data_IF_840821886137
#
_entry.id   IF_840821886137
#
_cell.length_a   1.000
_cell.length_b   1.000
_cell.length_c   1.000
_cell.angle_alpha   90.00
_cell.angle_beta   90.00
_cell.angle_gamma   90.00
#
_symmetry.space_group_name_H-M   'P 1'
#
loop_
_entity.id
_entity.type
_entity.pdbx_description
1 polymer ?
#
# COMPACT_ATOMS: atom_id res chain seq x y z
N UNK A 1 -20.69 5.27 -13.94
CA UNK A 1 -20.44 5.93 -12.37
C UNK A 1 -19.24 6.10 -12.51
N UNK A 2 -18.59 7.27 -11.88
CA UNK A 2 -17.71 7.54 -11.46
C UNK A 2 -17.12 7.10 -10.05
N UNK A 3 -16.09 6.08 -10.30
CA UNK A 3 -15.60 5.66 -8.86
C UNK A 3 -14.77 6.65 -8.35
N UNK A 4 -15.05 7.00 -7.14
CA UNK A 4 -14.02 7.69 -6.12
C UNK A 4 -13.43 7.15 -5.30
N UNK A 5 -12.41 7.10 -5.29
CA UNK A 5 -11.29 6.57 -4.77
C UNK A 5 -10.99 7.66 -3.59
N UNK A 6 -10.72 7.05 -2.52
CA UNK A 6 -10.06 7.22 -1.02
C UNK A 6 -8.85 7.67 -0.86
N UNK A 7 -8.29 8.64 -0.84
CA UNK A 7 -6.82 9.22 -1.15
C UNK A 7 -6.30 9.24 0.44
N UNK A 8 -5.25 8.59 0.67
CA UNK A 8 -4.58 9.25 2.30
C UNK A 8 -3.42 9.94 1.77
N UNK A 9 -2.70 10.92 2.68
CA UNK A 9 -1.59 12.24 2.60
C UNK A 9 -1.19 11.22 3.98
N UNK A 10 0.19 10.69 3.11
CA UNK A 10 1.22 10.56 4.29
C UNK A 10 2.20 11.55 4.72
N UNK A 11 3.00 11.71 5.61
CA UNK A 11 4.25 12.12 5.53
C UNK A 11 5.36 11.83 5.02
N UNK A 12 6.09 12.31 4.11
CA UNK A 12 7.15 11.90 3.41
C UNK A 12 8.33 11.39 4.12
N UNK A 13 8.41 11.71 5.92
CA UNK A 13 9.55 11.30 6.35
C UNK A 13 8.80 10.22 6.66
N UNK A 14 7.85 10.61 8.07
CA UNK A 14 8.34 9.51 9.16
C UNK A 14 6.59 8.98 8.84
N UNK A 15 5.92 8.91 7.46
CA UNK A 15 5.04 8.32 7.38
C UNK A 15 3.67 8.24 7.94
N UNK A 16 3.75 8.93 9.12
CA UNK A 16 2.05 9.38 9.71
C UNK A 16 1.23 9.90 8.65
N UNK A 17 -0.30 9.63 8.84
CA UNK A 17 -1.20 9.96 8.44
C UNK A 17 -1.46 11.60 8.80
N UNK A 18 -1.58 12.20 7.68
CA UNK A 18 -2.29 13.59 7.61
C UNK A 18 -3.46 14.33 7.03
N UNK A 19 -4.03 13.27 6.38
CA UNK A 19 -5.00 13.45 6.18
C UNK A 19 -5.73 12.47 5.18
N UNK A 20 -7.30 12.54 4.55
CA UNK A 20 -7.61 11.79 3.48
C UNK A 20 -8.90 12.75 2.85
N UNK A 21 -8.36 12.34 1.44
CA UNK A 21 -9.06 12.94 0.74
C UNK A 21 -9.68 12.15 -0.63
N UNK A 22 -11.37 12.71 -1.03
CA UNK A 22 -12.13 11.73 -2.17
C UNK A 22 -11.68 11.93 -3.42
N UNK A 23 -10.86 11.63 -4.59
CA UNK A 23 -10.62 11.84 -5.69
C UNK A 23 -11.23 11.35 -6.88
N UNK A 24 -11.54 11.52 -7.52
CA UNK A 24 -12.52 10.61 -9.15
C UNK A 24 -11.09 10.01 -9.50
N UNK A 25 -11.08 8.51 -9.99
CA UNK A 25 -10.39 7.55 -10.19
C UNK A 25 -9.59 8.34 -11.72
N UNK A 26 -10.26 9.17 -12.56
CA UNK A 26 -9.78 9.96 -13.68
C UNK A 26 -9.13 11.29 -13.29
N UNK A 27 -9.35 11.31 -12.31
CA UNK A 27 -7.86 13.07 -11.52
C UNK A 27 -7.56 12.33 -10.45
N UNK A 28 -6.87 10.97 -10.00
CA UNK A 28 -5.75 10.84 -9.42
C UNK A 28 -4.43 10.64 -9.58
N UNK A 29 -4.41 11.80 -9.32
CA UNK A 29 -2.98 12.70 -9.50
C UNK A 29 -2.08 12.47 -7.73
N UNK A 30 -1.52 11.34 -7.68
CA UNK A 30 -0.68 10.42 -6.92
C UNK A 30 0.47 11.20 -6.90
N UNK A 31 1.44 11.89 -8.12
CA UNK A 31 2.07 12.56 -8.33
C UNK A 31 2.67 14.01 -7.71
N UNK A 32 1.07 14.57 -7.27
CA UNK A 32 1.60 15.92 -7.09
C UNK A 32 1.44 16.04 -5.37
N UNK A 33 3.07 16.85 -5.75
CA UNK A 33 3.75 17.41 -4.28
C UNK A 33 3.07 17.82 -3.49
N UNK A 34 2.09 18.08 -2.57
CA UNK A 34 1.65 18.78 -1.48
C UNK A 34 2.57 19.15 -0.41
N UNK A 35 2.59 20.36 0.62
CA UNK A 35 3.33 20.24 1.22
C UNK A 35 2.27 19.93 2.46
N UNK A 36 2.36 19.55 3.69
CA UNK A 36 1.39 19.53 4.62
C UNK A 36 2.04 19.54 6.14
N UNK A 37 1.62 20.04 7.38
CA UNK A 37 2.29 20.10 8.61
C UNK A 37 2.07 18.48 8.87
N UNK A 38 3.54 18.41 9.30
CA UNK A 38 3.33 17.08 10.13
C UNK A 38 3.67 17.39 11.89
N UNK A 39 2.75 17.08 12.96
CA UNK A 39 2.25 16.95 14.01
C UNK A 39 3.69 16.10 14.85
N UNK A 40 4.34 15.23 13.95
CA UNK A 40 4.79 13.93 14.90
C UNK A 40 6.99 14.82 13.89
N UNK A 41 7.12 15.45 12.85
CA UNK A 41 8.12 15.98 12.42
C UNK A 41 8.10 17.42 12.97
N UNK A 42 6.94 18.13 13.15
CA UNK A 42 7.06 19.66 13.81
C UNK A 42 7.49 20.55 12.68
N UNK A 43 7.19 19.84 11.79
CA UNK A 43 7.78 20.70 10.18
C UNK A 43 6.72 20.42 9.08
N UNK A 44 6.11 21.36 7.95
CA UNK A 44 6.03 21.49 7.03
C UNK A 44 6.78 20.80 5.76
N UNK A 45 6.04 19.13 5.46
CA UNK A 45 6.79 18.41 4.86
C UNK A 45 6.09 17.69 3.25
N UNK A 46 6.81 17.14 2.55
CA UNK A 46 6.20 16.83 1.56
C UNK A 46 5.51 15.94 1.55
N UNK A 47 4.30 15.51 1.12
CA UNK A 47 3.32 14.83 1.50
C UNK A 47 3.28 13.14 0.23
N UNK A 48 2.74 11.95 0.74
CA UNK A 48 3.19 11.14 -0.01
C UNK A 48 1.44 10.95 -0.03
N UNK A 49 1.04 10.36 -1.45
CA UNK A 49 -0.58 10.01 -1.38
C UNK A 49 -0.14 8.56 -1.81
N UNK A 50 -1.16 7.82 -1.47
CA UNK A 50 -1.63 6.43 -1.09
C UNK A 50 -2.90 5.68 -1.35
N UNK A 51 -3.50 5.07 -1.44
CA UNK A 51 -4.63 4.69 -2.10
C UNK A 51 -5.14 3.84 -0.61
N UNK A 52 -6.09 4.11 0.16
CA UNK A 52 -6.88 3.38 1.22
C UNK A 52 -7.43 1.80 0.93
N UNK A 53 -6.63 1.54 1.95
CA UNK A 53 -6.70 -0.25 1.30
C UNK A 53 -5.87 -0.73 0.37
N UNK A 54 -5.15 0.01 -0.31
CA UNK A 54 -4.12 -0.89 -0.42
C UNK A 54 -2.58 -1.59 0.02
N UNK A 55 -2.58 -0.72 1.05
CA UNK A 55 -1.66 -1.97 1.98
C UNK A 55 -2.22 -2.93 2.96
N UNK A 56 -3.84 -3.15 3.14
CA UNK A 56 -4.07 -4.49 3.49
C UNK A 56 -4.56 -5.04 2.45
N UNK A 57 -4.45 -4.78 0.90
CA UNK A 57 -4.72 -5.68 -0.42
C UNK A 57 -3.51 -6.43 -0.40
N UNK A 58 -2.15 -5.66 -0.18
CA UNK A 58 -0.86 -6.29 -0.20
C UNK A 58 -0.88 -7.18 0.91
N UNK A 59 -0.96 -7.13 2.58
CA UNK A 59 -0.74 -8.02 3.00
C UNK A 59 -1.61 -9.49 2.92
N UNK A 60 -2.71 -9.10 2.69
CA UNK A 60 -3.45 -10.60 1.96
C UNK A 60 -2.80 -11.47 0.72
N UNK A 61 -2.98 -10.58 -0.09
CA UNK A 61 -2.07 -11.34 -1.40
C UNK A 61 -0.57 -11.41 -0.71
N UNK A 62 0.33 -10.96 -0.03
CA UNK A 62 1.36 -11.73 0.25
C UNK A 62 1.03 -13.05 1.71
N UNK A 63 -0.22 -13.01 2.28
CA UNK A 63 -0.84 -14.19 2.86
C UNK A 63 -1.20 -14.71 2.30
N UNK A 64 -1.19 -14.99 0.85
CA UNK A 64 -2.04 -16.05 0.07
C UNK A 64 -0.88 -16.65 -0.62
N UNK A 65 0.22 -16.32 -0.54
CA UNK A 65 1.59 -16.84 -1.09
C UNK A 65 1.92 -18.29 -0.33
N UNK A 66 2.46 -19.55 -1.53
CA UNK A 66 2.79 -20.44 -1.18
C UNK A 66 4.11 -20.41 -0.26
N UNK A 67 3.54 -21.34 0.81
CA UNK A 67 4.72 -21.04 1.73
C UNK A 67 5.90 -21.23 0.99
N UNK A 68 6.99 -20.26 0.77
CA UNK A 68 8.44 -20.69 -0.35
C UNK A 68 9.15 -21.54 0.54
N UNK A 69 8.91 -23.32 0.32
CA UNK A 69 9.85 -23.96 0.71
C UNK A 69 11.45 -23.79 0.49
N UNK A 70 12.36 -23.33 1.19
CA UNK A 70 13.27 -23.68 0.56
C UNK A 70 13.94 -24.61 0.03
N UNK A 71 14.81 -24.52 -1.17
CA UNK A 71 15.39 -25.06 -2.18
C UNK A 71 15.18 -26.20 -2.22
N UNK A 72 15.89 -27.21 -0.67
CA UNK A 72 16.02 -28.11 -0.16
C UNK A 72 14.40 -29.06 0.34
N UNK A 73 13.55 -28.67 0.51
CA UNK A 73 12.52 -29.12 0.73
C UNK A 73 11.66 -29.27 -0.43
N UNK A 74 12.16 -28.72 -1.62
CA UNK A 74 11.26 -29.31 -3.25
C UNK A 74 11.35 -30.24 -3.45
N UNK A 75 11.76 -31.55 -2.91
CA UNK A 75 11.72 -32.80 -3.44
C UNK A 75 10.93 -33.78 -2.50
N UNK A 76 9.68 -33.98 -2.41
CA UNK A 76 8.75 -35.45 -2.06
C UNK A 76 7.76 -35.41 -2.39
N UNK A 77 6.86 -34.56 -3.31
CA UNK A 77 5.44 -34.60 -3.63
C UNK A 77 5.45 -35.63 -5.28
N UNK A 78 6.30 -36.33 -5.14
CA UNK A 78 5.97 -37.81 -6.27
C UNK A 78 6.34 -38.67 -5.84
N UNK A 79 4.85 -38.93 -4.74
CA UNK A 79 4.21 -40.47 -3.81
C UNK A 79 3.17 -40.69 -5.06
N UNK A 80 3.49 -41.38 -6.19
CA UNK A 80 2.81 -42.77 -6.86
C UNK A 80 1.45 -42.63 -6.78
N UNK A 81 0.49 -42.25 -7.56
CA UNK A 81 -0.55 -42.86 -8.20
C UNK A 81 -0.09 -44.49 -8.68
N UNK A 82 -0.53 -45.66 -8.08
CA UNK A 82 -0.70 -46.94 -8.65
C UNK A 82 -1.51 -47.51 -7.65
#
# INVERSE_FOLDING_TARGET
MAEDITVVQRCGICYSELGTFSAKKENLMLSVQDYLWCARCQATLPTVRDIAGREASIEREVGSYPRSLPSWEQLDDNKEGH
#
